data_IF_162869026363
#
_entry.id   IF_162869026363
#
_cell.length_a   1.000
_cell.length_b   1.000
_cell.length_c   1.000
_cell.angle_alpha   90.00
_cell.angle_beta   90.00
_cell.angle_gamma   90.00
#
_symmetry.space_group_name_H-M   'P 1'
#
loop_
_entity.id
_entity.type
_entity.pdbx_description
1 polymer ?
#
# COMPACT_ATOMS: atom_id res chain seq x y z
N UNK A 1 -21.72 64.75 35.95
CA UNK A 1 -20.66 64.60 36.35
C UNK A 1 -20.17 63.29 36.92
N UNK A 2 -19.61 62.46 36.15
CA UNK A 2 -18.83 61.55 36.61
C UNK A 2 -19.25 60.28 35.82
N UNK A 3 -18.71 59.82 34.75
CA UNK A 3 -17.65 58.42 34.05
C UNK A 3 -18.55 57.36 34.32
N UNK A 4 -18.11 56.12 33.14
CA UNK A 4 -19.05 55.52 32.28
C UNK A 4 -18.51 54.31 32.69
N UNK A 5 -19.06 52.65 32.77
CA UNK A 5 -18.39 51.41 32.87
C UNK A 5 -18.78 51.25 31.47
N UNK A 6 -17.73 50.72 31.05
CA UNK A 6 -17.09 50.10 29.43
C UNK A 6 -17.52 48.73 29.94
N UNK A 7 -18.78 48.15 29.20
CA UNK A 7 -18.51 46.69 28.59
C UNK A 7 -18.00 46.56 27.53
N UNK A 8 -17.04 45.67 27.74
CA UNK A 8 -15.97 45.20 26.10
C UNK A 8 -16.99 43.98 25.84
N UNK A 9 -17.16 44.67 23.93
CA UNK A 9 -17.33 43.47 22.99
C UNK A 9 -16.62 42.27 23.21
N UNK A 10 -17.48 40.81 23.60
CA UNK A 10 -16.91 39.65 23.08
C UNK A 10 -16.80 39.63 21.26
N UNK A 11 -15.99 39.39 20.80
CA UNK A 11 -15.81 39.40 19.57
C UNK A 11 -15.55 37.64 19.65
N UNK A 12 -16.71 37.45 18.93
CA UNK A 12 -16.84 35.67 18.41
C UNK A 12 -16.06 35.42 17.71
N UNK A 13 -14.71 35.57 17.23
CA UNK A 13 -13.88 34.46 16.74
C UNK A 13 -13.60 32.96 16.31
N UNK A 14 -14.63 32.56 15.11
CA UNK A 14 -14.52 31.30 14.77
C UNK A 14 -13.05 31.32 14.02
N UNK A 15 -12.59 30.68 14.30
CA UNK A 15 -11.10 30.22 13.87
C UNK A 15 -11.54 28.73 12.95
N UNK A 16 -11.92 28.98 12.07
CA UNK A 16 -11.89 27.62 11.16
C UNK A 16 -10.87 27.49 10.58
N UNK A 17 -10.01 26.54 11.27
CA UNK A 17 -8.63 25.50 11.42
C UNK A 17 -9.55 24.56 10.68
N UNK A 18 -9.31 25.09 8.96
CA UNK A 18 -9.11 23.38 8.52
C UNK A 18 -7.59 22.62 8.61
N UNK A 19 -7.57 22.13 9.81
CA UNK A 19 -6.62 21.03 10.25
C UNK A 19 -7.10 20.13 9.46
N UNK A 20 -6.04 20.40 8.61
CA UNK A 20 -5.49 19.38 7.38
C UNK A 20 -5.11 17.96 8.16
N UNK A 21 -6.02 17.27 8.33
CA UNK A 21 -5.99 15.64 9.33
C UNK A 21 -4.81 14.98 8.76
N UNK A 22 -3.19 15.51 9.46
CA UNK A 22 -2.09 14.67 9.32
C UNK A 22 -2.39 13.30 9.90
N UNK A 23 -2.73 12.39 8.77
CA UNK A 23 -2.92 11.42 8.96
C UNK A 23 -1.73 10.68 9.60
N UNK A 24 -2.11 9.65 10.93
CA UNK A 24 -1.02 9.48 11.66
C UNK A 24 -0.23 8.03 11.07
N UNK A 25 0.81 8.40 10.39
CA UNK A 25 1.70 7.82 10.22
C UNK A 25 2.68 6.99 10.84
N UNK A 26 1.83 6.13 11.54
CA UNK A 26 2.30 4.92 11.92
C UNK A 26 2.37 3.76 11.23
N UNK A 27 3.30 3.84 10.00
CA UNK A 27 3.37 2.71 9.51
C UNK A 27 4.77 2.71 9.24
N UNK A 28 5.52 1.84 9.63
CA UNK A 28 7.18 1.38 9.60
C UNK A 28 7.37 1.09 8.03
N UNK A 29 8.37 1.98 7.44
CA UNK A 29 8.24 2.43 5.72
C UNK A 29 9.04 0.85 5.71
N UNK A 30 7.89 -0.20 4.82
CA UNK A 30 8.16 -1.31 4.75
C UNK A 30 9.54 -0.92 2.79
N UNK A 31 10.43 -1.32 3.01
CA UNK A 31 11.30 -0.53 2.23
C UNK A 31 10.88 -0.40 0.46
N UNK A 32 11.03 1.04 0.12
CA UNK A 32 10.31 0.98 -1.40
C UNK A 32 8.89 1.09 -1.47
N UNK A 33 8.16 0.91 -0.56
CA UNK A 33 6.06 0.69 -0.74
C UNK A 33 5.89 1.64 -0.08
N UNK A 34 5.27 2.59 -0.22
CA UNK A 34 3.97 3.66 0.65
C UNK A 34 2.65 3.33 0.17
N UNK A 35 1.78 3.73 0.96
CA UNK A 35 -0.01 3.59 0.39
C UNK A 35 -0.41 4.96 0.77
N UNK A 36 -1.33 5.18 0.53
CA UNK A 36 -2.63 6.01 0.82
C UNK A 36 -3.72 5.70 0.84
N UNK A 37 -4.54 5.62 2.07
CA UNK A 37 -6.11 5.36 1.77
C UNK A 37 -7.11 6.46 1.95
N UNK A 38 -7.83 6.30 0.88
CA UNK A 38 -8.93 7.56 0.83
C UNK A 38 -9.75 6.93 0.91
N UNK A 39 -11.32 7.62 1.70
CA UNK A 39 -12.58 6.48 1.84
C UNK A 39 -12.25 4.86 1.96
N UNK A 40 -12.62 4.27 0.76
CA UNK A 40 -12.59 2.79 -0.25
C UNK A 40 -11.48 2.63 -0.63
N UNK A 41 -10.61 3.61 -1.10
CA UNK A 41 -9.61 3.11 -2.20
C UNK A 41 -7.88 3.03 -1.82
N UNK A 42 -7.24 1.72 -1.42
CA UNK A 42 -6.12 1.79 -1.09
C UNK A 42 -5.26 1.87 -1.88
N UNK A 43 -4.58 2.91 -2.38
CA UNK A 43 -3.34 3.24 -3.09
C UNK A 43 -2.17 2.91 -2.68
N UNK A 44 -1.55 1.85 -3.59
CA UNK A 44 -0.15 1.42 -3.00
C UNK A 44 0.87 2.21 -3.87
N UNK A 45 2.03 2.19 -3.45
CA UNK A 45 3.51 2.95 -4.29
C UNK A 45 4.18 2.05 -4.12
N UNK A 46 4.94 1.56 -5.10
CA UNK A 46 6.45 0.70 -5.38
C UNK A 46 7.20 1.09 -5.71
N UNK A 47 8.08 1.87 -5.28
CA UNK A 47 9.53 2.56 -5.85
C UNK A 47 10.57 1.18 -6.01
N UNK A 48 10.35 0.37 -7.02
CA UNK A 48 11.29 -0.61 -7.52
C UNK A 48 12.79 0.48 -7.07
N UNK A 49 12.98 1.45 -7.83
CA UNK A 49 14.90 1.57 -7.19
C UNK A 49 15.00 1.27 -5.54
N UNK A 50 13.92 1.68 -4.81
CA UNK A 50 14.23 1.16 -3.56
C UNK A 50 14.19 -0.21 -3.01
N UNK A 51 13.37 -0.70 -3.65
CA UNK A 51 13.30 -2.42 -3.52
C UNK A 51 14.66 -2.85 -3.81
N UNK A 52 14.53 -3.08 -5.09
CA UNK A 52 16.60 -3.23 -5.67
C UNK A 52 17.34 -2.95 -4.71
N UNK A 53 17.67 -1.78 -4.28
CA UNK A 53 18.84 -0.98 -3.63
C UNK A 53 18.61 -1.94 -2.30
N UNK A 54 17.88 -2.64 -1.39
CA UNK A 54 17.49 -3.05 -0.80
C UNK A 54 17.25 -4.67 -0.58
N UNK A 55 17.39 -5.38 -1.87
CA UNK A 55 17.48 -6.72 -2.35
C UNK A 55 17.87 -7.65 -1.76
N UNK A 56 19.17 -7.35 -0.75
CA UNK A 56 19.95 -8.18 0.43
C UNK A 56 19.21 -8.28 1.56
N UNK A 57 18.87 -7.20 2.18
CA UNK A 57 17.91 -7.19 3.11
C UNK A 57 16.20 -7.55 3.04
N UNK A 58 15.43 -7.58 1.82
CA UNK A 58 14.51 -8.36 1.50
C UNK A 58 14.52 -10.19 1.63
N UNK A 59 15.91 -10.34 0.83
CA UNK A 59 16.66 -11.85 0.71
C UNK A 59 16.72 -12.46 2.19
N UNK A 60 17.71 -11.44 3.16
CA UNK A 60 17.23 -11.88 4.30
C UNK A 60 16.11 -12.46 5.06
N UNK A 61 14.49 -11.52 5.00
CA UNK A 61 13.44 -11.44 4.91
C UNK A 61 12.51 -13.02 4.64
N UNK A 62 13.22 -13.11 3.40
CA UNK A 62 12.71 -14.60 2.73
C UNK A 62 11.52 -13.86 2.31
N UNK A 63 11.32 -12.77 1.49
CA UNK A 63 10.64 -11.42 0.76
C UNK A 63 11.03 -12.04 -0.85
N UNK A 64 12.18 -11.97 -0.81
CA UNK A 64 12.64 -12.50 -2.34
C UNK A 64 13.63 -13.59 -2.06
N UNK A 65 13.79 -14.25 -2.55
CA UNK A 65 14.81 -15.84 -2.92
C UNK A 65 16.17 -15.40 -2.75
N UNK A 66 16.34 -16.07 -1.73
CA UNK A 66 17.60 -16.00 -0.98
C UNK A 66 18.71 -15.97 -2.42
N UNK A 67 18.78 -16.57 -2.84
CA UNK A 67 19.36 -17.55 -4.30
C UNK A 67 19.80 -16.65 -5.83
N UNK A 68 18.74 -15.51 -5.68
CA UNK A 68 19.07 -14.62 -6.79
C UNK A 68 20.76 -13.83 -6.40
N UNK A 69 20.97 -14.26 -7.89
CA UNK A 69 22.31 -12.90 -7.85
C UNK A 69 21.70 -11.68 -8.24
N UNK A 70 22.72 -10.39 -8.27
CA UNK A 70 22.39 -9.58 -8.56
C UNK A 70 22.25 -9.19 -10.14
N UNK A 71 22.85 -10.02 -11.15
CA UNK A 71 22.39 -9.83 -12.05
C UNK A 71 20.89 -10.04 -12.42
N UNK A 72 20.23 -11.47 -12.05
CA UNK A 72 19.07 -11.89 -12.15
C UNK A 72 18.41 -10.90 -11.16
N UNK A 73 18.50 -10.40 -10.25
CA UNK A 73 17.76 -9.17 -9.31
C UNK A 73 17.88 -8.26 -10.58
N UNK A 74 18.56 -7.66 -11.30
CA UNK A 74 18.81 -6.72 -12.10
C UNK A 74 17.53 -6.52 -13.30
N UNK A 75 17.88 -8.01 -13.87
CA UNK A 75 16.91 -8.67 -14.83
C UNK A 75 15.25 -8.79 -14.65
N UNK A 76 15.33 -9.47 -13.16
CA UNK A 76 13.75 -9.50 -13.10
C UNK A 76 12.97 -8.57 -12.06
N UNK A 77 13.69 -7.09 -12.64
CA UNK A 77 13.49 -6.13 -11.29
C UNK A 77 11.61 -5.40 -10.93
N UNK A 78 11.40 -5.61 -12.31
CA UNK A 78 10.05 -5.32 -11.86
C UNK A 78 8.97 -6.26 -11.37
N UNK A 79 9.40 -7.55 -11.76
CA UNK A 79 8.34 -8.62 -11.35
C UNK A 79 9.04 -8.25 -9.61
N UNK A 80 10.11 -8.59 -9.68
CA UNK A 80 10.51 -8.42 -8.11
C UNK A 80 9.99 -7.77 -7.28
N UNK A 81 9.67 -6.35 -7.77
CA UNK A 81 9.00 -5.10 -7.21
C UNK A 81 7.80 -5.75 -6.73
N UNK A 82 6.79 -5.81 -7.77
CA UNK A 82 5.25 -6.67 -7.67
C UNK A 82 5.32 -7.20 -6.66
N UNK A 83 6.63 -8.85 -6.99
CA UNK A 83 6.27 -9.56 -5.89
C UNK A 83 6.54 -9.38 -4.17
N UNK A 84 7.59 -8.16 -4.11
CA UNK A 84 7.81 -7.92 -2.58
C UNK A 84 7.05 -7.25 -2.40
N UNK A 85 5.71 -6.49 -3.01
CA UNK A 85 4.79 -5.47 -2.72
C UNK A 85 3.61 -6.84 -1.62
N UNK A 86 3.68 -7.41 -2.19
CA UNK A 86 2.29 -8.60 -2.10
C UNK A 86 2.53 -9.07 -0.44
N UNK A 87 3.49 -9.17 0.26
CA UNK A 87 3.27 -8.85 1.90
C UNK A 87 3.36 -7.89 2.46
N UNK A 88 3.28 -7.38 2.27
CA UNK A 88 3.35 -5.28 2.62
C UNK A 88 1.77 -5.21 2.26
N UNK A 89 1.11 -5.38 1.11
CA UNK A 89 -0.10 -4.75 1.05
C UNK A 89 -1.26 -5.63 1.86
N UNK A 90 -1.00 -7.16 1.86
CA UNK A 90 -1.45 -8.26 2.89
C UNK A 90 -1.98 -7.74 4.13
N UNK A 91 -0.25 -7.56 4.95
CA UNK A 91 -0.31 -6.81 6.30
C UNK A 91 -0.97 -5.45 6.05
N UNK A 92 -1.24 -4.44 5.34
CA UNK A 92 -2.03 -3.11 5.07
C UNK A 92 -3.07 -3.59 5.53
N UNK A 93 -3.74 -4.54 4.41
CA UNK A 93 -5.32 -4.98 4.40
C UNK A 93 -5.73 -5.99 6.21
N UNK A 94 -4.75 -6.40 5.83
CA UNK A 94 -5.14 -7.34 8.03
C UNK A 94 -5.39 -6.18 8.69
N UNK A 95 -4.21 -5.00 8.92
CA UNK A 95 -4.42 -3.99 10.28
C UNK A 95 -5.77 -2.85 9.85
N UNK A 96 -6.13 -2.82 8.44
CA UNK A 96 -7.28 -1.58 8.52
C UNK A 96 -8.67 -2.45 8.74
N UNK A 97 -8.48 -3.86 8.65
CA UNK A 97 -10.03 -4.94 8.96
C UNK A 97 -9.57 -4.75 10.26
N UNK A 98 -8.78 -4.84 11.21
CA UNK A 98 -8.45 -5.45 12.63
C UNK A 98 -8.57 -4.09 13.05
N UNK A 99 -8.63 -2.74 12.69
CA UNK A 99 -9.03 -1.40 13.45
C UNK A 99 -10.57 -0.86 12.95
N UNK A 100 -10.93 -1.06 12.06
CA UNK A 100 -12.04 -0.76 11.15
C UNK A 100 -12.70 -1.84 11.50
N UNK A 101 -14.15 -2.13 12.05
CA UNK A 101 -14.98 -2.77 12.32
C UNK A 101 -16.82 -2.39 10.98
N UNK A 102 -16.51 -1.47 10.50
CA UNK A 102 -17.32 -0.68 10.17
C UNK A 102 -17.18 -0.47 8.08
N UNK A 103 -15.97 -0.98 7.90
CA UNK A 103 -15.62 -0.91 6.38
C UNK A 103 -15.94 -2.08 5.78
N UNK A 104 -16.84 -1.83 5.03
CA UNK A 104 -17.19 -3.69 4.39
C UNK A 104 -16.77 -3.99 3.47
N UNK A 105 -15.76 -3.02 2.30
CA UNK A 105 -15.15 -3.42 1.08
C UNK A 105 -13.90 -2.10 0.91
N UNK A 106 -12.67 -2.36 0.25
CA UNK A 106 -11.72 -1.73 -0.01
C UNK A 106 -11.30 -2.33 -1.34
N UNK A 107 -11.28 -1.09 -2.09
CA UNK A 107 -10.57 -1.63 -3.65
C UNK A 107 -8.79 -1.13 -3.59
N UNK A 108 -8.05 -1.79 -4.16
CA UNK A 108 -6.86 -2.16 -4.10
C UNK A 108 -6.34 -1.81 -5.25
N UNK A 109 -5.83 -0.78 -5.31
CA UNK A 109 -4.89 -0.54 -6.63
C UNK A 109 -3.31 -0.30 -6.54
N UNK A 110 -2.46 -0.74 -7.17
CA UNK A 110 -1.15 -0.68 -6.82
C UNK A 110 -0.62 0.36 -8.34
N UNK A 111 0.60 0.78 -7.83
CA UNK A 111 1.61 1.11 -8.80
C UNK A 111 2.99 1.20 -8.86
N UNK A 112 3.72 0.96 -9.73
CA UNK A 112 5.30 1.00 -10.11
C UNK A 112 5.73 2.52 -9.89
N UNK A 113 6.59 2.55 -9.64
CA UNK A 113 7.09 4.00 -9.39
C UNK A 113 8.76 4.09 -10.05
N UNK A 114 8.41 4.23 -11.29
CA UNK A 114 10.21 3.87 -12.16
C UNK A 114 10.57 5.45 -12.37
N UNK A 115 12.12 4.84 -12.58
CA UNK A 115 12.25 7.23 -13.20
C UNK A 115 12.62 6.79 -14.82
N UNK A 116 11.96 7.45 -15.36
CA UNK A 116 12.42 7.78 -17.04
C UNK A 116 14.10 7.95 -17.35
N UNK A 117 14.16 7.98 -18.85
CA UNK A 117 15.66 8.30 -19.21
C UNK A 117 16.05 9.88 -18.80
N UNK A 118 15.32 10.69 -18.13
CA UNK A 118 15.18 11.72 -17.71
C UNK A 118 15.30 11.66 -15.98
N UNK A 119 15.40 11.45 -15.67
CA UNK A 119 15.08 11.67 -14.02
C UNK A 119 13.85 11.71 -13.26
N UNK A 120 12.62 11.52 -14.45
CA UNK A 120 10.84 11.90 -13.71
C UNK A 120 10.80 10.69 -13.19
N UNK A 121 9.92 10.59 -11.88
CA UNK A 121 9.15 9.73 -11.80
C UNK A 121 7.65 9.42 -12.50
N UNK A 122 8.24 7.92 -13.13
CA UNK A 122 6.56 8.02 -13.69
C UNK A 122 6.14 6.63 -13.10
N UNK A 123 4.67 6.89 -13.30
CA UNK A 123 3.54 5.96 -12.25
C UNK A 123 2.93 4.72 -13.17
N UNK A 124 3.11 3.73 -13.38
CA UNK A 124 2.48 2.98 -14.15
C UNK A 124 1.61 1.92 -13.38
N UNK A 125 0.33 1.59 -13.89
CA UNK A 125 -0.76 0.59 -13.14
C UNK A 125 0.00 -0.80 -12.92
N UNK A 126 0.19 -1.42 -11.52
CA UNK A 126 0.55 -3.14 -11.23
C UNK A 126 -0.21 -3.82 -11.44
N UNK A 127 -1.36 -3.69 -10.43
CA UNK A 127 -2.42 -4.38 -9.90
C UNK A 127 -3.84 -3.61 -9.30
N UNK A 128 -4.68 -4.46 -9.06
CA UNK A 128 -5.81 -3.77 -8.57
C UNK A 128 -6.82 -5.18 -7.98
N UNK A 129 -7.51 -5.01 -7.21
CA UNK A 129 -8.33 -6.00 -7.02
C UNK A 129 -9.54 -5.51 -5.76
N UNK A 130 -10.39 -6.21 -5.15
CA UNK A 130 -11.18 -5.74 -4.20
C UNK A 130 -11.15 -6.57 -3.01
N UNK A 131 -11.22 -6.22 -1.98
CA UNK A 131 -11.38 -7.01 -1.01
C UNK A 131 -11.69 -6.80 0.23
N UNK A 132 -13.32 -7.61 0.81
CA UNK A 132 -14.05 -7.17 1.98
C UNK A 132 -13.99 -7.97 3.12
N UNK A 133 -14.94 -7.54 3.26
CA UNK A 133 -15.05 -8.46 5.29
C UNK A 133 -15.09 -9.43 5.38
N UNK A 134 -16.20 -10.10 4.34
CA UNK A 134 -16.44 -11.54 4.48
C UNK A 134 -15.23 -12.69 4.03
N UNK A 135 -14.77 -12.15 3.46
CA UNK A 135 -13.39 -12.21 2.65
C UNK A 135 -12.06 -12.33 3.77
N UNK A 136 -12.03 -10.99 4.55
CA UNK A 136 -11.27 -10.89 5.55
C UNK A 136 -11.55 -12.14 6.69
N UNK A 137 -12.82 -12.50 6.70
CA UNK A 137 -13.46 -13.19 8.42
C UNK A 137 -13.53 -14.81 7.45
N UNK A 138 -13.25 -15.24 6.55
CA UNK A 138 -12.81 -16.65 6.45
C UNK A 138 -11.19 -17.12 6.38
N UNK A 139 -10.09 -16.33 6.46
CA UNK A 139 -8.94 -16.46 6.11
C UNK A 139 -8.67 -16.32 7.63
N UNK A 140 -7.80 -17.71 7.66
CA UNK A 140 -7.11 -17.94 9.09
C UNK A 140 -5.46 -17.08 9.03
N UNK A 141 -5.59 -16.12 9.60
CA UNK A 141 -4.55 -15.07 9.17
C UNK A 141 -3.22 -15.46 10.19
N UNK A 142 -3.26 -16.77 11.29
CA UNK A 142 -1.96 -17.04 11.68
C UNK A 142 -1.53 -17.96 10.64
N UNK A 143 -2.26 -18.47 9.65
CA UNK A 143 -1.42 -19.54 9.15
C UNK A 143 -1.78 -19.15 7.61
N UNK A 144 -2.16 -17.88 7.21
CA UNK A 144 -2.29 -17.21 5.53
C UNK A 144 -0.87 -16.61 5.43
N UNK A 145 -0.42 -18.00 4.13
CA UNK A 145 0.60 -16.63 3.28
C UNK A 145 0.17 -15.61 2.67
N UNK A 146 1.34 -15.10 3.10
CA UNK A 146 0.45 -13.20 2.35
C UNK A 146 0.48 -13.78 1.23
N UNK A 147 1.17 -14.38 -0.07
CA UNK A 147 1.07 -14.53 -1.61
C UNK A 147 -0.21 -15.31 -1.98
N UNK A 148 -0.97 -15.72 -1.34
CA UNK A 148 -2.15 -16.05 -1.68
C UNK A 148 -3.14 -15.33 -1.30
N UNK A 149 -2.89 -14.10 -1.33
CA UNK A 149 -3.77 -12.78 -1.46
C UNK A 149 -4.16 -12.82 -3.17
N UNK A 150 -3.20 -13.28 -3.77
CA UNK A 150 -3.75 -13.25 -5.21
C UNK A 150 -4.83 -14.44 -5.57
N UNK A 151 -5.03 -15.24 -5.01
CA UNK A 151 -5.58 -16.45 -5.72
C UNK A 151 -7.42 -16.31 -5.08
N UNK A 152 -7.05 -15.38 -3.91
CA UNK A 152 -8.79 -15.02 -3.43
C UNK A 152 -9.37 -13.92 -3.40
N UNK A 153 -8.96 -12.99 -4.23
CA UNK A 153 -9.42 -12.18 -4.84
C UNK A 153 -9.61 -12.47 -6.30
N UNK A 154 -11.46 -12.48 -6.37
CA UNK A 154 -11.53 -13.15 -7.88
C UNK A 154 -11.17 -11.85 -8.80
N UNK A 155 -11.38 -10.65 -8.53
CA UNK A 155 -11.40 -9.53 -9.62
C UNK A 155 -9.61 -9.24 -9.66
N UNK A 156 -8.64 -9.79 -9.29
CA UNK A 156 -7.69 -9.23 -9.44
C UNK A 156 -6.80 -9.26 -10.59
N UNK A 157 -6.30 -8.11 -10.83
CA UNK A 157 -6.12 -7.55 -12.70
C UNK A 157 -4.76 -7.31 -11.79
N UNK A 158 -3.96 -7.42 -13.58
CA UNK A 158 -2.32 -7.28 -13.32
C UNK A 158 -2.16 -6.73 -14.62
N UNK A 159 -1.30 -5.75 -14.70
CA UNK A 159 -0.37 -5.14 -15.97
C UNK A 159 0.41 -6.29 -16.15
N UNK A 160 0.61 -5.93 -17.84
CA UNK A 160 1.78 -6.84 -18.10
C UNK A 160 2.86 -6.98 -17.83
N UNK A 161 3.41 -5.57 -17.11
CA UNK A 161 4.52 -5.30 -16.39
C UNK A 161 4.83 -6.33 -15.18
N UNK A 162 3.24 -6.75 -15.15
CA UNK A 162 3.44 -6.68 -13.53
C UNK A 162 2.83 -8.55 -13.32
N UNK A 163 2.71 -9.29 -14.94
CA UNK A 163 1.96 -10.49 -14.91
C UNK A 163 2.69 -11.73 -14.02
N UNK A 164 3.58 -11.62 -13.64
CA UNK A 164 4.51 -12.63 -12.62
C UNK A 164 3.46 -12.87 -11.22
N UNK A 165 3.02 -11.92 -11.39
CA UNK A 165 1.85 -12.05 -10.18
C UNK A 165 1.06 -12.87 -10.58
N UNK A 166 0.08 -13.10 -11.93
CA UNK A 166 -0.94 -13.93 -11.94
C UNK A 166 -0.71 -15.25 -12.21
N UNK A 167 0.86 -15.69 -11.92
CA UNK A 167 1.48 -17.05 -12.55
C UNK A 167 2.00 -17.82 -11.19
N UNK A 168 1.53 -17.06 -9.84
CA UNK A 168 1.22 -17.59 -8.92
C UNK A 168 -0.16 -18.00 -8.59
N UNK A 169 -0.77 -18.01 -9.49
CA UNK A 169 -2.47 -17.94 -9.67
C UNK A 169 -2.41 -19.75 -9.82
N UNK A 170 -3.52 -20.51 -9.46
CA UNK A 170 -3.42 -22.03 -9.41
C UNK A 170 -4.44 -22.28 -10.77
N UNK A 171 -4.51 -21.68 -11.53
CA UNK A 171 -4.95 -21.51 -13.11
C UNK A 171 -3.90 -22.11 -14.05
N UNK A 172 -2.72 -22.06 -13.87
CA UNK A 172 -1.78 -22.77 -14.73
C UNK A 172 -0.68 -23.75 -14.18
N UNK A 173 -1.77 -24.89 -14.49
CA UNK A 173 -1.23 -26.25 -14.64
C UNK A 173 -2.40 -27.09 -13.79
#
# INVERSE_FOLDING_TARGET
MRFPSTFIRLTFLIFLSSAEAKEPSIYSQYIGITHHLSKSDLSVYIDQNKILKNSSKLQKKGIIDRNLTNTEISFYDTQLAAIASIPYVTQVIKNLYDLNNKKDQIHIISYLLTTDLYGNKIKSFCYSFNFNRQLYQKINWKNFQSNNIVKIAPDFTVSEQCKALEETSPLSI
#
